data_IF_302956728260
#
_entry.id   IF_302956728260
#
_cell.length_a   1.000
_cell.length_b   1.000
_cell.length_c   1.000
_cell.angle_alpha   90.00
_cell.angle_beta   90.00
_cell.angle_gamma   90.00
#
_symmetry.space_group_name_H-M   'P 1'
#
loop_
_entity.id
_entity.type
_entity.pdbx_description
1 polymer ?
#
# COMPACT_ATOMS: atom_id res chain seq x y z
N UNK A 1 -0.78 -13.08 6.28
CA UNK A 1 -1.47 -11.90 5.77
C UNK A 1 -1.54 -11.62 3.82
N UNK A 2 -1.62 -12.62 2.84
CA UNK A 2 -1.33 -12.72 1.79
C UNK A 2 -2.93 -12.68 1.09
N UNK A 3 -3.90 -11.72 0.86
CA UNK A 3 -5.20 -11.89 0.63
C UNK A 3 -5.35 -10.57 -0.21
N UNK A 4 -5.03 -9.36 0.34
CA UNK A 4 -5.03 -7.94 -0.21
C UNK A 4 -4.27 -7.71 -1.82
N UNK A 5 -3.68 -8.69 -2.49
CA UNK A 5 -3.21 -8.19 -3.36
C UNK A 5 -3.92 -8.67 -5.12
N UNK A 6 -5.00 -10.04 -4.25
CA UNK A 6 -5.96 -10.91 -5.27
C UNK A 6 -7.38 -10.01 -5.35
N UNK A 7 -7.86 -9.34 -4.51
CA UNK A 7 -8.88 -8.84 -4.82
C UNK A 7 -9.11 -7.80 -5.78
N UNK A 8 -7.80 -7.17 -5.93
CA UNK A 8 -7.33 -5.83 -6.38
C UNK A 8 -7.54 -6.15 -8.34
N UNK A 9 -7.25 -7.14 -8.46
CA UNK A 9 -7.17 -7.98 -9.88
C UNK A 9 -8.10 -7.84 -10.69
N UNK A 10 -9.57 -8.13 -10.07
CA UNK A 10 -10.78 -8.39 -11.17
C UNK A 10 -11.52 -6.95 -11.43
N UNK A 11 -11.03 -6.16 -11.53
CA UNK A 11 -11.34 -5.06 -11.75
C UNK A 11 -11.29 -3.78 -12.84
N UNK A 12 -10.34 -3.92 -13.28
CA UNK A 12 -9.17 -3.59 -14.62
C UNK A 12 -9.49 -1.93 -13.70
N UNK A 13 -8.56 -1.83 -12.67
CA UNK A 13 -7.36 -0.85 -12.00
C UNK A 13 -6.17 -1.14 -11.82
N UNK A 14 -5.87 0.21 -13.25
CA UNK A 14 -4.27 -0.06 -13.45
C UNK A 14 -3.73 0.93 -12.37
N UNK A 15 -3.82 1.10 -11.25
CA UNK A 15 -3.13 1.45 -9.75
C UNK A 15 -3.73 0.76 -8.43
N UNK A 16 -2.90 0.56 -7.51
CA UNK A 16 -2.71 0.27 -6.50
C UNK A 16 -2.71 0.99 -5.66
N UNK A 17 -3.25 1.43 -4.44
CA UNK A 17 -2.73 3.09 -3.38
C UNK A 17 -3.02 1.96 -2.61
N UNK A 18 -1.89 2.58 -1.43
CA UNK A 18 -1.47 2.44 0.24
C UNK A 18 -1.29 3.12 1.02
N UNK A 19 -1.82 3.53 2.22
CA UNK A 19 -0.71 4.32 2.96
C UNK A 19 -0.21 3.78 4.04
N UNK A 20 0.92 4.74 5.01
CA UNK A 20 2.03 3.79 5.07
C UNK A 20 2.52 4.85 6.26
N UNK A 21 2.94 4.31 7.47
CA UNK A 21 2.69 5.91 8.73
C UNK A 21 4.17 6.26 8.31
N UNK A 22 4.57 7.73 8.03
CA UNK A 22 5.73 8.10 7.89
C UNK A 22 6.83 7.38 8.46
N UNK A 23 6.43 7.21 9.86
CA UNK A 23 7.66 6.75 10.65
C UNK A 23 8.35 5.41 10.77
N UNK A 24 7.49 4.83 9.89
CA UNK A 24 7.74 3.30 9.30
C UNK A 24 8.84 2.47 8.59
N UNK A 25 10.20 3.33 8.45
CA UNK A 25 11.14 2.93 7.56
C UNK A 25 11.34 1.80 7.03
N UNK A 26 10.75 0.83 7.67
CA UNK A 26 10.90 -0.58 7.12
C UNK A 26 10.14 -0.66 6.55
N UNK A 27 8.18 -0.64 6.27
CA UNK A 27 7.35 -0.44 5.28
C UNK A 27 7.61 0.30 4.23
N UNK A 28 8.36 1.28 3.90
CA UNK A 28 8.78 2.63 3.36
C UNK A 28 9.74 1.87 2.61
N UNK A 29 10.38 1.59 2.64
CA UNK A 29 11.92 0.46 2.02
C UNK A 29 11.15 -0.46 1.34
N UNK A 30 10.26 -1.57 2.39
CA UNK A 30 9.59 -2.36 1.26
C UNK A 30 9.19 -2.46 -0.11
N UNK A 31 7.78 -0.95 0.58
CA UNK A 31 6.78 -0.74 -0.34
C UNK A 31 7.71 0.14 -2.00
N UNK A 32 8.26 0.72 -1.71
CA UNK A 32 9.58 1.43 -2.76
C UNK A 32 9.92 0.64 -3.07
N UNK A 33 10.77 -0.62 -2.89
CA UNK A 33 11.08 -1.74 -3.76
C UNK A 33 10.23 -2.74 -4.12
N UNK A 34 9.08 -2.53 -3.85
CA UNK A 34 7.91 -3.04 -4.38
C UNK A 34 7.68 -2.09 -5.95
N UNK A 35 7.86 -0.71 -5.94
CA UNK A 35 8.03 -0.18 -6.76
C UNK A 35 6.71 0.92 -6.95
N UNK A 36 6.24 1.03 -5.68
CA UNK A 36 5.34 2.02 -4.89
C UNK A 36 5.95 3.37 -4.85
N UNK A 37 5.99 4.70 -5.43
CA UNK A 37 6.14 5.96 -5.20
C UNK A 37 5.20 6.98 -4.13
N UNK A 38 5.87 7.77 -4.25
CA UNK A 38 4.62 8.32 -2.89
C UNK A 38 4.22 10.00 -3.68
N UNK A 39 3.10 10.18 -3.69
CA UNK A 39 2.34 10.97 -4.13
C UNK A 39 1.84 12.03 -3.37
N UNK A 40 1.64 11.48 -1.95
CA UNK A 40 0.82 12.77 -1.08
C UNK A 40 1.38 12.37 0.54
N UNK A 41 0.52 13.17 1.14
CA UNK A 41 0.65 12.62 2.83
C UNK A 41 -0.49 12.94 2.97
N UNK A 42 -1.44 12.30 4.69
CA UNK A 42 -2.54 12.43 4.99
C UNK A 42 -2.12 12.19 6.68
N UNK A 43 -3.61 13.30 7.25
CA UNK A 43 -3.32 12.84 8.88
C UNK A 43 -4.39 11.99 8.91
N UNK A 44 -3.94 10.78 9.97
CA UNK A 44 -4.26 9.17 10.24
C UNK A 44 -4.92 9.06 11.62
N UNK A 45 -6.26 8.59 12.06
CA UNK A 45 -6.11 8.22 13.28
C UNK A 45 -7.13 7.33 13.36
N UNK A 46 -6.73 6.34 14.39
CA UNK A 46 -7.02 5.12 14.37
C UNK A 46 -6.85 4.63 16.08
N UNK A 47 -8.22 3.86 16.55
CA UNK A 47 -8.06 3.26 17.93
C UNK A 47 -6.78 2.23 17.96
N UNK A 48 -5.93 2.41 18.53
CA UNK A 48 -5.03 1.34 19.24
C UNK A 48 -5.19 0.77 20.67
N UNK A 49 -4.82 -0.61 20.90
CA UNK A 49 -4.72 -1.05 21.85
C UNK A 49 -3.52 -0.80 22.66
N UNK A 50 -3.14 -0.72 23.91
CA UNK A 50 -1.98 -0.41 24.16
C UNK A 50 -1.79 -1.39 24.80
N UNK A 51 -0.43 -2.01 25.33
CA UNK A 51 0.08 -3.32 25.99
C UNK A 51 -0.62 -3.55 27.42
N UNK A 52 -1.28 -2.46 27.96
CA UNK A 52 -1.64 -2.18 29.47
C UNK A 52 -3.80 -2.64 28.91
N UNK A 53 -3.75 -2.94 28.11
CA UNK A 53 -5.17 -2.97 27.46
C UNK A 53 -6.38 -2.15 27.36
N UNK A 54 -5.70 -0.36 27.39
CA UNK A 54 -6.39 0.25 26.97
C UNK A 54 -6.61 0.50 25.50
N UNK A 55 -7.57 1.22 25.01
CA UNK A 55 -7.76 1.61 23.83
C UNK A 55 -7.87 3.00 23.64
N UNK A 56 -6.93 3.78 22.98
CA UNK A 56 -6.23 5.14 22.75
C UNK A 56 -6.05 5.49 21.47
N UNK A 57 -6.95 6.98 21.51
CA UNK A 57 -6.88 7.14 19.78
C UNK A 57 -5.33 7.53 19.09
N UNK A 58 -5.15 6.67 18.30
CA UNK A 58 -3.46 6.93 18.22
C UNK A 58 -3.48 8.01 16.63
N UNK A 59 -2.84 8.53 16.92
CA UNK A 59 -2.78 9.77 15.45
C UNK A 59 -1.43 9.84 14.82
N UNK A 60 -0.95 10.04 13.62
CA UNK A 60 -0.41 9.70 12.73
C UNK A 60 -0.11 10.75 11.97
N UNK A 61 1.12 10.98 10.65
CA UNK A 61 1.29 11.39 9.45
C UNK A 61 1.54 10.03 8.84
N UNK A 62 0.92 9.57 7.46
CA UNK A 62 0.72 8.61 6.64
C UNK A 62 1.75 9.15 5.16
N UNK A 63 2.49 8.48 4.75
CA UNK A 63 2.74 8.61 3.51
C UNK A 63 1.63 7.66 2.35
N UNK A 64 1.20 8.57 1.16
CA UNK A 64 0.22 7.64 0.88
C UNK A 64 1.09 7.45 -0.82
N UNK A 65 0.67 6.26 -1.02
CA UNK A 65 1.79 5.37 -1.48
C UNK A 65 1.26 4.58 -2.75
N UNK A 66 1.36 4.77 -4.32
CA UNK A 66 0.36 4.06 -5.35
C UNK A 66 1.71 3.34 -6.49
N UNK A 67 1.17 2.78 -7.05
CA UNK A 67 1.57 1.76 -7.89
C UNK A 67 0.97 1.49 -8.92
N UNK A 68 1.18 1.65 -10.27
CA UNK A 68 0.75 1.42 -11.90
C UNK A 68 0.77 -0.09 -11.50
N UNK A 69 -0.16 -0.58 -12.02
CA UNK A 69 0.11 -2.33 -12.59
C UNK A 69 -0.53 -2.77 -13.75
N UNK A 70 -0.52 -1.43 -14.43
CA UNK A 70 -0.45 -1.86 -16.03
C UNK A 70 0.56 -2.34 -16.54
N UNK A 71 0.94 -3.78 -16.96
CA UNK A 71 1.57 -4.84 -17.22
C UNK A 71 2.74 -5.25 -16.50
N UNK A 72 2.54 -6.86 -15.94
CA UNK A 72 3.69 -7.55 -16.17
C UNK A 72 3.01 -9.04 -16.60
N UNK A 73 2.01 -9.55 -17.54
CA UNK A 73 1.83 -10.37 -18.37
C UNK A 73 0.82 -9.90 -19.69
N UNK A 74 1.83 -8.90 -20.72
CA UNK A 74 1.77 -9.11 -22.16
C UNK A 74 2.90 -9.11 -22.96
N UNK A 75 3.46 -10.33 -22.56
CA UNK A 75 4.70 -11.28 -23.70
C UNK A 75 4.51 -12.35 -24.25
N UNK A 76 3.19 -12.37 -24.38
CA UNK A 76 2.88 -13.80 -25.61
C UNK A 76 3.10 -13.17 -26.50
N UNK A 77 3.72 -12.70 -27.43
CA UNK A 77 4.14 -12.59 -28.39
C UNK A 77 3.85 -13.73 -29.61
N UNK A 78 2.77 -13.49 -30.19
CA UNK A 78 2.82 -14.32 -31.74
C UNK A 78 3.58 -14.34 -32.26
N UNK A 79 4.14 -14.89 -33.05
CA UNK A 79 3.08 -14.84 -34.55
C UNK A 79 3.40 -16.56 -35.59
N UNK A 80 2.53 -15.73 -36.40
CA UNK A 80 2.39 -16.88 -37.39
C UNK A 80 0.93 -17.69 -37.56
#
# INVERSE_FOLDING_TARGET
MMHAEEVVRDHGCDRCTLAVEESNDGALRLYRRLGYDVFGTEAAEWEQESPDGRTYLYRCQCLLMQRCLLDSHDSADRPG
#
